data_IF_509854848550
#
_entry.id   IF_509854848550
#
_cell.length_a   1.000
_cell.length_b   1.000
_cell.length_c   1.000
_cell.angle_alpha   90.00
_cell.angle_beta   90.00
_cell.angle_gamma   90.00
#
_symmetry.space_group_name_H-M   'P 1'
#
loop_
_entity.id
_entity.type
_entity.pdbx_description
1 polymer ?
#
# COMPACT_ATOMS: atom_id res chain seq x y z
N UNK A 1 -0.99 11.04 -0.02
CA UNK A 1 -0.24 9.68 -0.51
C UNK A 1 -0.85 8.89 0.26
N UNK A 2 -0.83 7.55 -0.02
CA UNK A 2 -0.68 6.32 0.98
C UNK A 2 0.82 5.99 1.09
N UNK A 3 1.07 5.12 2.57
CA UNK A 3 2.71 5.02 2.37
C UNK A 3 2.97 3.85 1.52
N UNK A 4 2.15 2.88 1.74
CA UNK A 4 2.27 1.71 0.50
C UNK A 4 2.68 2.58 -0.71
N UNK A 5 1.78 3.52 -1.37
CA UNK A 5 2.38 4.26 -2.62
C UNK A 5 3.25 4.92 -2.49
N UNK A 6 3.67 5.43 -1.30
CA UNK A 6 4.53 6.13 -1.46
C UNK A 6 6.30 5.38 -1.53
N UNK A 7 6.39 4.30 -0.48
CA UNK A 7 7.21 3.66 -0.64
C UNK A 7 7.65 2.80 -1.61
N UNK A 8 6.56 2.00 -1.74
CA UNK A 8 6.44 0.68 -3.25
C UNK A 8 6.66 1.71 -4.64
N UNK A 9 6.34 2.83 -5.15
CA UNK A 9 6.42 3.81 -6.25
C UNK A 9 7.15 5.20 -6.62
N UNK A 10 6.64 5.80 -5.43
CA UNK A 10 6.51 7.42 -5.27
C UNK A 10 7.89 7.71 -5.05
N UNK A 11 8.54 7.50 -3.93
CA UNK A 11 9.65 7.98 -3.41
C UNK A 11 10.67 8.09 -4.80
N UNK A 12 10.99 6.95 -5.51
CA UNK A 12 12.06 6.58 -6.73
C UNK A 12 11.67 8.14 -7.65
N UNK A 13 10.43 8.01 -7.78
CA UNK A 13 10.06 8.75 -9.11
C UNK A 13 9.96 10.58 -8.73
N UNK A 14 9.64 10.71 -7.58
CA UNK A 14 9.78 12.09 -6.55
C UNK A 14 11.73 12.13 -6.53
N UNK A 15 12.71 11.24 -6.56
CA UNK A 15 13.87 11.92 -6.38
C UNK A 15 14.09 12.28 -7.50
N UNK A 16 13.83 11.40 -8.82
CA UNK A 16 13.99 11.75 -10.17
C UNK A 16 13.76 13.18 -10.65
N UNK A 17 12.58 13.17 -9.91
CA UNK A 17 11.43 15.08 -10.29
C UNK A 17 12.06 16.05 -9.61
N UNK A 18 12.38 15.92 -8.89
CA UNK A 18 13.42 16.66 -7.64
C UNK A 18 15.01 17.14 -8.42
N UNK A 19 15.22 16.17 -8.86
CA UNK A 19 16.67 16.38 -9.40
C UNK A 19 16.61 17.39 -10.97
N UNK A 20 15.71 16.58 -11.42
CA UNK A 20 15.20 17.38 -12.83
C UNK A 20 14.52 18.98 -13.09
N UNK A 21 13.64 19.27 -11.62
CA UNK A 21 13.34 20.32 -11.15
C UNK A 21 13.41 20.92 -9.89
N UNK A 22 14.96 21.62 -9.66
CA UNK A 22 15.59 21.56 -8.21
C UNK A 22 14.65 22.65 -7.47
N UNK A 23 13.75 23.83 -8.47
CA UNK A 23 13.28 24.91 -7.97
C UNK A 23 12.08 25.13 -7.52
N UNK A 24 11.22 23.57 -7.72
CA UNK A 24 9.97 22.63 -7.02
C UNK A 24 9.74 22.09 -6.16
N UNK A 25 8.93 22.92 -5.43
CA UNK A 25 8.62 22.63 -3.75
C UNK A 25 7.55 21.51 -3.79
N UNK A 26 8.18 20.40 -2.92
CA UNK A 26 7.12 19.29 -3.08
C UNK A 26 6.57 19.58 -1.40
N UNK A 27 5.55 19.04 -1.40
CA UNK A 27 4.74 18.92 0.08
C UNK A 27 4.16 17.42 0.16
N UNK A 28 4.59 16.96 0.67
CA UNK A 28 3.74 15.24 0.94
C UNK A 28 3.06 14.94 2.05
N UNK A 29 2.12 15.11 1.85
CA UNK A 29 0.73 14.43 3.02
C UNK A 29 0.42 13.28 3.07
N UNK A 30 1.00 12.10 4.38
CA UNK A 30 0.34 10.91 4.23
C UNK A 30 -0.90 11.01 4.59
N UNK A 31 -1.59 9.80 4.40
CA UNK A 31 -2.79 9.81 5.23
C UNK A 31 -3.47 8.16 4.31
N UNK A 32 -4.63 7.33 5.28
CA UNK A 32 -5.55 6.42 4.70
C UNK A 32 -5.98 6.69 2.71
N UNK A 33 -6.08 6.19 1.93
CA UNK A 33 -7.19 6.74 1.01
C UNK A 33 -8.31 6.97 1.06
N UNK A 34 -9.24 7.40 1.64
CA UNK A 34 -10.53 8.36 1.65
C UNK A 34 -9.67 9.33 2.76
N UNK A 35 -8.60 9.87 3.13
CA UNK A 35 -8.47 10.69 3.82
C UNK A 35 -7.75 11.47 2.38
N UNK A 36 -6.55 10.99 1.99
CA UNK A 36 -5.84 11.71 0.61
C UNK A 36 -6.59 11.98 -0.66
N UNK A 37 -7.74 11.23 -0.56
CA UNK A 37 -9.03 12.02 -2.25
C UNK A 37 -9.67 12.74 -1.56
N UNK A 38 -9.89 12.81 -0.20
CA UNK A 38 -10.48 14.10 0.53
C UNK A 38 -10.07 15.60 0.51
N UNK A 39 -8.93 15.13 0.88
CA UNK A 39 -7.73 16.45 0.96
C UNK A 39 -7.54 16.78 -0.97
N UNK A 40 -7.54 16.16 -1.92
CA UNK A 40 -7.67 16.31 -3.14
C UNK A 40 -8.98 16.60 -3.74
N UNK A 41 -10.11 16.61 -3.57
CA UNK A 41 -11.15 17.00 -3.42
C UNK A 41 -11.62 18.27 -3.09
N UNK A 42 -11.09 18.30 -1.53
CA UNK A 42 -11.04 19.97 -1.37
C UNK A 42 -10.25 20.60 -1.94
N UNK A 43 -8.81 20.52 -2.76
CA UNK A 43 -8.00 21.35 -3.54
C UNK A 43 -6.92 21.50 -2.67
N UNK A 44 -6.77 20.87 -1.16
CA UNK A 44 -5.47 21.28 -0.37
C UNK A 44 -4.01 20.06 -0.86
N UNK A 45 -4.66 19.47 -1.91
CA UNK A 45 -3.36 18.51 -3.20
C UNK A 45 -3.81 18.97 -4.47
N UNK A 46 -2.75 18.69 -5.22
CA UNK A 46 -2.24 19.00 -6.67
C UNK A 46 -2.76 17.32 -7.33
N UNK A 47 -2.47 16.04 -6.44
CA UNK A 47 -2.54 14.68 -7.31
C UNK A 47 -2.67 13.95 -5.63
N UNK A 48 -3.24 13.02 -6.14
CA UNK A 48 -3.01 12.01 -4.72
C UNK A 48 -2.74 10.90 -5.53
N UNK A 49 -1.81 9.47 -4.97
CA UNK A 49 -1.38 8.61 -5.00
C UNK A 49 -1.38 8.01 -3.99
N UNK A 50 -2.41 6.47 -4.66
CA UNK A 50 -3.17 5.66 -3.30
C UNK A 50 -3.25 4.59 -3.66
N UNK A 51 -3.36 3.23 -3.25
CA UNK A 51 -3.40 2.22 -3.25
C UNK A 51 -5.14 1.84 -3.68
N UNK A 52 -5.23 0.61 -4.09
CA UNK A 52 -6.54 -0.01 -4.79
C UNK A 52 -6.86 -0.48 -2.91
N UNK A 53 -7.98 -1.22 -3.07
CA UNK A 53 -9.30 -0.81 -3.62
C UNK A 53 -10.08 1.01 -3.84
N UNK A 54 -10.09 1.42 -4.23
CA UNK A 54 -10.67 2.92 -4.73
C UNK A 54 -12.14 2.76 -4.80
N UNK A 55 -12.59 3.52 -3.98
CA UNK A 55 -14.43 3.83 -4.06
C UNK A 55 -14.50 4.72 -5.49
N UNK A 56 -15.49 4.13 -6.52
CA UNK A 56 -15.68 5.15 -7.90
C UNK A 56 -16.36 6.44 -7.32
N UNK A 57 -15.72 7.27 -8.07
CA UNK A 57 -16.57 9.29 -8.04
C UNK A 57 -15.91 9.50 -9.24
N UNK A 58 -16.88 10.24 -9.79
CA UNK A 58 -16.93 10.77 -10.85
C UNK A 58 -16.11 11.76 -11.07
N UNK A 59 -15.31 12.91 -10.24
CA UNK A 59 -14.38 13.94 -9.69
C UNK A 59 -13.44 13.32 -10.06
N UNK A 60 -13.28 12.36 -10.14
CA UNK A 60 -11.95 11.76 -10.32
C UNK A 60 -11.10 10.90 -11.75
N UNK A 61 -10.17 11.23 -11.92
CA UNK A 61 -9.70 10.48 -12.64
C UNK A 61 -8.51 9.42 -12.04
N UNK A 62 -8.86 8.15 -12.15
CA UNK A 62 -7.47 7.44 -11.52
C UNK A 62 -7.11 6.51 -12.87
N UNK A 63 -5.70 6.89 -12.40
CA UNK A 63 -4.92 6.04 -13.74
C UNK A 63 -3.82 5.02 -12.42
N UNK A 64 -4.23 3.33 -13.12
CA UNK A 64 -3.10 2.53 -12.49
C UNK A 64 -1.78 2.94 -13.30
N UNK A 65 -1.19 2.63 -11.83
CA UNK A 65 0.78 3.18 -12.49
C UNK A 65 1.48 2.24 -12.31
N UNK A 66 1.54 1.16 -10.93
CA UNK A 66 2.32 -0.14 -10.51
C UNK A 66 1.45 -1.14 -10.42
N UNK A 67 1.49 -2.21 -10.44
CA UNK A 67 0.93 -3.29 -9.50
C UNK A 67 1.47 -3.33 -8.15
N UNK A 68 0.61 -4.08 -7.37
CA UNK A 68 1.18 -3.71 -5.55
C UNK A 68 0.26 -5.94 -5.20
N UNK A 69 1.55 -6.26 -5.38
CA UNK A 69 1.36 -8.04 -4.27
C UNK A 69 1.17 -7.85 -3.06
N UNK A 70 0.31 -8.09 -2.34
CA UNK A 70 0.40 -8.52 -1.08
C UNK A 70 0.71 -10.37 -0.71
N UNK A 71 1.22 -10.32 0.63
CA UNK A 71 1.88 -11.29 0.81
C UNK A 71 1.12 -11.50 2.32
N UNK A 72 1.30 -12.41 2.92
CA UNK A 72 1.35 -12.87 4.06
C UNK A 72 2.61 -13.08 4.41
N UNK A 73 3.17 -12.53 5.65
CA UNK A 73 4.35 -12.53 6.30
C UNK A 73 5.06 -12.46 7.97
N UNK A 74 5.46 -13.13 8.08
CA UNK A 74 5.78 -13.38 9.39
C UNK A 74 6.98 -12.90 9.92
N UNK A 75 7.61 -12.82 10.90
CA UNK A 75 9.11 -12.58 11.63
C UNK A 75 9.90 -13.96 11.28
N UNK A 76 11.22 -13.92 12.03
CA UNK A 76 11.90 -15.10 11.97
C UNK A 76 11.62 -16.29 12.71
N UNK A 77 11.06 -15.91 13.71
CA UNK A 77 10.46 -16.91 14.31
C UNK A 77 9.03 -18.20 13.90
N UNK A 78 9.02 -17.55 12.82
CA UNK A 78 7.71 -18.42 11.99
C UNK A 78 8.38 -18.99 10.66
N UNK A 79 9.84 -18.78 10.57
CA UNK A 79 10.75 -19.53 9.37
C UNK A 79 10.15 -21.47 9.42
N UNK A 80 9.44 -21.90 10.43
CA UNK A 80 9.02 -23.23 10.20
C UNK A 80 7.83 -23.33 9.14
N UNK A 81 7.43 -22.08 9.02
CA UNK A 81 6.25 -22.44 7.88
C UNK A 81 6.71 -21.94 6.43
N UNK A 82 7.53 -21.50 6.71
CA UNK A 82 8.79 -21.47 5.04
C UNK A 82 8.23 -22.94 4.51
N UNK A 83 7.83 -22.48 2.85
CA UNK A 83 7.93 -23.67 1.94
C UNK A 83 6.64 -24.73 1.96
N UNK A 84 5.86 -24.23 2.83
CA UNK A 84 4.48 -24.53 3.27
C UNK A 84 3.35 -23.77 2.82
N UNK A 85 2.29 -24.72 2.33
CA UNK A 85 0.95 -23.96 1.83
C UNK A 85 0.25 -24.16 3.34
N UNK A 86 -0.54 -23.00 3.81
CA UNK A 86 -1.09 -23.12 5.82
C UNK A 86 -2.55 -22.56 5.19
N UNK A 87 -3.29 -23.17 5.25
CA UNK A 87 -4.99 -22.93 4.83
C UNK A 87 -5.16 -21.46 5.63
N UNK A 88 -6.09 -20.59 4.93
CA UNK A 88 -6.33 -19.42 5.86
C UNK A 88 -7.36 -19.42 7.13
N UNK A 89 -7.84 -20.80 7.36
CA UNK A 89 -8.53 -20.87 8.86
C UNK A 89 -7.44 -20.98 9.67
N UNK A 90 -6.08 -21.99 9.18
CA UNK A 90 -4.83 -21.93 10.34
C UNK A 90 -4.16 -20.84 10.80
N UNK A 91 -4.16 -19.71 10.03
CA UNK A 91 -3.37 -18.93 9.85
C UNK A 91 -4.27 -17.47 11.31
N UNK A 92 -5.63 -18.16 11.66
CA UNK A 92 -6.20 -17.17 12.86
C UNK A 92 -5.54 -18.32 14.45
N UNK A 93 -4.42 -19.10 13.93
CA UNK A 93 -4.08 -19.57 14.85
C UNK A 93 -2.71 -18.99 15.74
N UNK A 94 -2.79 -17.83 14.33
CA UNK A 94 -1.33 -17.22 15.03
C UNK A 94 -1.75 -15.75 15.41
N UNK A 95 -0.98 -14.83 16.25
CA UNK A 95 -1.24 -13.34 16.43
C UNK A 95 -1.27 -13.07 14.91
N UNK A 96 -2.38 -11.83 14.64
CA UNK A 96 -2.63 -11.14 13.30
C UNK A 96 -2.47 -9.99 13.64
N UNK A 97 -1.58 -8.96 13.06
CA UNK A 97 -1.48 -7.99 12.90
C UNK A 97 -2.13 -7.53 11.30
N UNK A 98 -2.71 -6.23 12.08
CA UNK A 98 -3.71 -5.57 10.48
C UNK A 98 -3.17 -3.87 10.84
N UNK A 99 -3.84 -3.53 9.80
CA UNK A 99 -3.83 -1.98 9.97
C UNK A 99 -5.58 -1.96 10.45
N UNK A 100 -5.83 -0.47 10.60
CA UNK A 100 -6.72 -0.10 11.89
C UNK A 100 -8.04 -0.20 10.69
N UNK A 101 -9.33 -0.29 11.39
CA UNK A 101 -10.69 -0.45 10.77
C UNK A 101 -11.11 0.37 9.66
N UNK A 102 -10.37 1.58 10.18
CA UNK A 102 -10.75 2.92 9.46
C UNK A 102 -9.85 2.35 7.87
N UNK A 103 -9.27 1.97 7.33
CA UNK A 103 -8.58 1.75 6.24
C UNK A 103 -9.35 0.83 5.24
N UNK A 104 -8.73 1.36 3.88
CA UNK A 104 -9.39 0.10 3.35
C UNK A 104 -8.52 -0.96 2.36
N UNK A 105 -7.40 -1.04 3.45
CA UNK A 105 -6.35 -2.35 3.13
C UNK A 105 -7.30 -3.59 4.27
N UNK A 106 -7.88 -2.78 5.42
CA UNK A 106 -8.73 -3.52 6.49
C UNK A 106 -9.63 -4.26 5.89
N UNK A 107 -10.29 -2.86 5.03
CA UNK A 107 -11.75 -3.34 4.85
C UNK A 107 -11.23 -4.53 3.35
N UNK A 108 -10.35 -4.55 2.64
CA UNK A 108 -9.88 -5.57 2.07
C UNK A 108 -10.20 -6.85 2.55
N UNK A 109 -8.76 -6.85 3.44
CA UNK A 109 -9.03 -8.26 3.94
C UNK A 109 -10.00 -9.31 5.23
N UNK A 110 -10.82 -7.98 5.52
CA UNK A 110 -12.42 -8.22 6.12
C UNK A 110 -13.05 -8.84 4.89
N UNK A 111 -13.12 -8.30 3.96
CA UNK A 111 -13.82 -9.12 2.63
C UNK A 111 -13.34 -10.87 1.95
N UNK A 112 -11.94 -10.44 2.34
CA UNK A 112 -11.10 -11.68 2.25
C UNK A 112 -11.34 -12.71 2.91
N UNK A 113 -11.08 -12.24 4.37
CA UNK A 113 -11.75 -13.11 5.57
C UNK A 113 -13.10 -14.00 5.38
N UNK A 114 -14.18 -12.97 5.07
CA UNK A 114 -15.52 -13.23 4.79
C UNK A 114 -15.80 -14.37 3.34
N UNK A 115 -14.95 -13.94 2.57
CA UNK A 115 -15.04 -14.18 1.16
C UNK A 115 -14.67 -16.12 1.47
N UNK A 116 -13.88 -16.25 2.26
CA UNK A 116 -13.73 -17.61 2.45
C UNK A 116 -14.45 -18.55 4.02
N UNK A 117 -15.73 -18.04 4.54
CA UNK A 117 -16.67 -17.86 6.06
C UNK A 117 -15.28 -18.18 6.99
N UNK A 118 -14.70 -17.15 7.00
CA UNK A 118 -13.91 -16.75 8.43
C UNK A 118 -13.68 -15.51 8.75
N UNK A 119 -13.34 -15.13 9.62
CA UNK A 119 -13.97 -13.72 10.25
C UNK A 119 -12.34 -12.93 10.64
N UNK A 120 -12.09 -11.98 10.08
CA UNK A 120 -10.66 -11.31 10.44
C UNK A 120 -10.52 -10.80 12.16
N UNK A 121 -10.05 -11.30 12.80
CA UNK A 121 -9.66 -10.85 14.10
C UNK A 121 -8.22 -10.34 14.56
N UNK A 122 -8.12 -8.77 14.46
CA UNK A 122 -6.78 -8.64 14.49
C UNK A 122 -6.24 -8.67 16.40
N UNK A 123 -5.04 -9.28 16.27
CA UNK A 123 -4.50 -9.03 17.42
C UNK A 123 -4.01 -8.17 17.76
N UNK A 124 -3.14 -7.33 16.88
CA UNK A 124 -2.83 -5.99 17.35
C UNK A 124 -2.98 -5.15 15.85
N UNK A 125 -3.67 -4.18 16.23
CA UNK A 125 -4.09 -3.26 15.17
C UNK A 125 -3.25 -1.70 14.91
N UNK A 126 -2.74 -1.39 13.36
CA UNK A 126 -1.70 -0.33 13.46
C UNK A 126 -2.60 0.94 12.63
N UNK A 127 -2.00 1.79 13.18
CA UNK A 127 -2.40 3.01 12.58
C UNK A 127 -2.06 3.48 11.20
N UNK A 128 -1.18 2.96 11.13
CA UNK A 128 0.10 2.67 9.33
C UNK A 128 0.47 1.93 8.86
N UNK A 129 0.78 1.68 7.28
CA UNK A 129 1.53 0.73 6.73
C UNK A 129 3.32 0.74 7.57
N UNK A 130 3.82 1.45 7.67
CA UNK A 130 5.54 1.72 7.98
C UNK A 130 5.49 1.05 9.30
N UNK A 131 4.56 0.76 10.39
CA UNK A 131 4.60 0.35 11.61
C UNK A 131 4.78 -1.57 11.09
N UNK A 132 3.79 -1.65 10.09
CA UNK A 132 3.91 -3.28 9.62
C UNK A 132 5.04 -3.64 9.69
N UNK A 133 6.32 -3.44 9.04
CA UNK A 133 7.38 -4.28 9.06
C UNK A 133 8.12 -3.90 10.39
N UNK A 134 8.45 -3.28 10.92
CA UNK A 134 9.16 -3.16 12.18
C UNK A 134 8.33 -4.02 13.37
N UNK A 135 6.93 -4.46 13.17
CA UNK A 135 6.03 -5.16 14.48
C UNK A 135 6.13 -6.61 13.70
N UNK A 136 5.86 -6.90 12.89
CA UNK A 136 6.42 -8.29 12.01
C UNK A 136 7.41 -8.53 12.31
N UNK A 137 8.35 -8.08 11.88
CA UNK A 137 9.84 -8.40 12.52
C UNK A 137 10.08 -8.81 13.44
N UNK A 138 9.99 -7.90 14.41
CA UNK A 138 10.21 -8.43 15.54
C UNK A 138 9.32 -10.06 16.39
N UNK A 139 8.09 -10.25 14.92
CA UNK A 139 7.81 -11.70 15.13
C UNK A 139 6.35 -12.03 16.48
N UNK A 140 5.65 -10.37 16.40
CA UNK A 140 4.84 -10.06 17.50
C UNK A 140 3.41 -10.83 16.95
N UNK A 141 3.53 -11.34 15.52
CA UNK A 141 2.52 -11.70 14.96
C UNK A 141 2.77 -11.82 13.05
N UNK A 142 1.54 -12.37 12.61
CA UNK A 142 1.42 -12.08 10.98
C UNK A 142 0.80 -11.26 10.45
N UNK A 143 0.98 -10.79 9.07
CA UNK A 143 0.26 -10.03 8.56
C UNK A 143 -0.42 -9.87 6.87
N UNK A 144 -0.99 -9.61 6.53
CA UNK A 144 -0.46 -9.32 4.71
C UNK A 144 0.06 -7.78 4.58
N UNK A 145 0.84 -8.09 3.84
CA UNK A 145 1.80 -6.32 3.76
C UNK A 145 2.55 -6.59 1.91
N UNK A 146 2.33 -5.74 1.34
CA UNK A 146 2.97 -5.85 -0.11
C UNK A 146 4.19 -6.46 0.10
N UNK A 147 4.72 -7.19 -0.69
CA UNK A 147 6.21 -7.77 -0.37
C UNK A 147 7.62 -6.58 -1.12
N UNK A 148 7.05 -5.68 -1.79
CA UNK A 148 8.38 -4.98 -2.18
C UNK A 148 8.60 -4.01 -0.87
N UNK A 149 7.56 -3.55 0.26
CA UNK A 149 7.78 -3.17 1.30
C UNK A 149 8.88 -4.25 2.75
N UNK A 150 9.05 -5.09 2.33
CA UNK A 150 9.54 -6.16 2.97
C UNK A 150 10.76 -7.13 1.91
N UNK A 151 11.20 -6.25 0.64
CA UNK A 151 11.86 -7.17 -0.18
C UNK A 151 13.03 -7.05 0.69
N UNK A 152 14.25 -6.29 1.36
CA UNK A 152 15.22 -6.34 1.67
C UNK A 152 15.18 -7.65 2.93
N UNK A 153 14.25 -7.29 3.96
CA UNK A 153 13.85 -8.39 4.86
C UNK A 153 13.46 -9.78 4.67
N UNK A 154 13.18 -10.07 3.61
CA UNK A 154 12.92 -11.45 3.02
C UNK A 154 14.56 -11.86 2.22
N UNK A 155 15.03 -10.96 1.82
CA UNK A 155 16.42 -11.40 1.41
C UNK A 155 17.33 -11.41 3.05
N UNK A 156 17.42 -11.04 3.73
CA UNK A 156 17.84 -11.08 4.64
C UNK A 156 17.73 -12.06 5.88
N UNK A 157 16.11 -12.68 5.85
CA UNK A 157 15.43 -14.11 6.30
C UNK A 157 14.99 -13.11 7.85
N UNK A 158 15.03 -11.98 8.03
CA UNK A 158 14.55 -11.38 9.10
C UNK A 158 13.08 -11.33 8.92
N UNK A 159 12.48 -11.27 8.01
CA UNK A 159 11.12 -11.73 8.04
C UNK A 159 10.96 -12.88 6.51
N UNK A 160 9.90 -13.55 6.66
CA UNK A 160 9.69 -14.83 6.13
C UNK A 160 8.55 -14.49 5.38
N UNK A 161 8.35 -14.94 4.06
CA UNK A 161 6.97 -15.13 3.60
C UNK A 161 6.11 -16.56 3.96
N UNK A 162 4.79 -16.60 4.42
CA UNK A 162 3.96 -17.22 4.67
C UNK A 162 3.20 -17.89 3.15
N UNK A 163 3.11 -18.88 2.78
CA UNK A 163 2.08 -19.06 1.61
C UNK A 163 0.87 -19.41 1.58
N UNK A 164 -0.31 -19.01 1.75
CA UNK A 164 -1.48 -19.62 1.62
C UNK A 164 -2.10 -20.44 0.08
N UNK A 165 -2.83 -21.16 0.94
CA UNK A 165 -3.80 -21.70 0.09
C UNK A 165 -4.37 -21.10 -0.79
N UNK A 166 -5.28 -20.13 -0.49
CA UNK A 166 -6.06 -19.26 -0.75
C UNK A 166 -5.49 -17.96 -1.91
N UNK A 167 -6.40 -17.50 -3.10
CA UNK A 167 -5.41 -16.69 -3.60
C UNK A 167 -5.37 -15.31 -2.96
N UNK A 168 -4.40 -14.47 -2.70
CA UNK A 168 -4.69 -13.07 -2.34
C UNK A 168 -4.60 -11.96 -3.88
N UNK A 169 -5.89 -11.83 -3.91
CA UNK A 169 -5.72 -10.61 -5.40
C UNK A 169 -4.56 -9.74 -5.38
N UNK A 170 -4.38 -9.05 -6.53
CA UNK A 170 -3.40 -8.46 -6.83
C UNK A 170 -4.22 -6.68 -6.51
N UNK A 171 -2.77 -6.27 -6.16
CA UNK A 171 -3.61 -4.33 -5.78
C UNK A 171 -2.72 -3.66 -7.42
N UNK A 172 -3.28 -2.35 -6.85
CA UNK A 172 -2.55 -1.44 -7.81
C UNK A 172 -2.40 -0.27 -7.16
N UNK A 173 -1.13 0.85 -7.31
CA UNK A 173 -0.49 1.67 -6.75
C UNK A 173 -1.50 3.06 -8.02
N UNK A 174 -2.09 3.44 -7.77
CA UNK A 174 -3.25 4.64 -8.53
C UNK A 174 -2.63 6.04 -8.34
N UNK A 175 -2.60 6.69 -9.47
CA UNK A 175 -2.37 8.24 -9.49
C UNK A 175 -3.70 8.67 -9.38
N UNK A 176 -4.23 10.08 -9.13
CA UNK A 176 -5.93 10.25 -9.11
C UNK A 176 -5.43 11.47 -9.08
N UNK A 177 -6.55 12.31 -9.97
CA UNK A 177 -6.39 13.66 -10.43
C UNK A 177 -7.80 14.12 -10.24
N UNK A 178 -7.91 15.04 -9.69
CA UNK A 178 -9.60 15.66 -9.88
C UNK A 178 -9.74 16.75 -11.15
N UNK A 179 -10.87 16.10 -11.85
CA UNK A 179 -11.25 16.42 -13.06
C UNK A 179 -11.55 17.97 -13.40
N UNK A 180 -12.22 18.77 -12.14
CA UNK A 180 -12.67 19.72 -11.72
C UNK A 180 -11.56 20.77 -11.70
N UNK A 181 -10.34 20.08 -11.51
CA UNK A 181 -9.30 21.33 -10.97
C UNK A 181 -8.16 21.29 -12.22
N UNK A 182 -7.62 22.42 -12.52
CA UNK A 182 -6.56 22.72 -13.64
C UNK A 182 -5.26 22.14 -12.53
N UNK A 183 -4.42 21.80 -13.30
CA UNK A 183 -3.22 21.18 -13.13
C UNK A 183 -2.26 22.02 -12.97
N UNK A 184 -1.19 22.20 -11.99
CA UNK A 184 -0.12 23.64 -12.19
C UNK A 184 1.17 22.97 -13.50
N UNK A 185 1.56 23.94 -13.39
CA UNK A 185 2.67 23.11 -14.87
C UNK A 185 3.77 22.00 -14.08
N UNK A 186 4.35 22.33 -12.98
CA UNK A 186 4.68 21.33 -12.22
C UNK A 186 4.32 19.67 -11.83
N UNK A 187 2.35 19.78 -11.07
CA UNK A 187 1.47 18.79 -11.27
C UNK A 187 1.53 17.85 -12.74
N UNK A 188 1.81 19.07 -14.05
CA UNK A 188 1.74 17.82 -15.26
C UNK A 188 2.92 17.35 -15.68
N UNK A 189 3.99 18.23 -15.45
CA UNK A 189 5.49 17.15 -15.29
C UNK A 189 5.62 16.11 -14.53
N UNK A 190 5.36 16.20 -12.99
CA UNK A 190 5.06 15.37 -12.12
C UNK A 190 4.56 14.09 -13.09
N UNK A 191 3.15 14.38 -13.44
CA UNK A 191 2.17 12.95 -14.14
C UNK A 191 2.89 12.47 -15.27
N UNK A 192 3.39 13.07 -15.93
CA UNK A 192 4.09 12.75 -16.75
C UNK A 192 5.22 11.57 -16.55
N UNK A 193 5.88 12.06 -15.82
CA UNK A 193 6.92 11.08 -15.34
C UNK A 193 6.42 9.87 -14.86
N UNK A 194 5.19 10.19 -13.69
CA UNK A 194 5.00 8.75 -13.07
C UNK A 194 4.14 7.65 -14.24
N UNK A 195 3.32 8.17 -15.44
CA UNK A 195 3.36 7.69 -16.10
C UNK A 195 4.10 7.11 -17.44
N UNK A 196 5.56 7.08 -16.66
CA UNK A 196 7.03 6.28 -17.52
C UNK A 196 6.93 7.52 -19.25
N UNK A 197 6.29 8.34 -19.56
CA UNK A 197 6.49 9.26 -20.68
C UNK A 197 7.66 10.13 -20.03
N UNK A 198 8.80 10.06 -20.60
CA UNK A 198 10.21 10.93 -20.92
C UNK A 198 9.34 12.45 -21.07
N UNK A 199 10.50 13.22 -20.46
CA UNK A 199 9.61 14.45 -20.95
C UNK A 199 10.45 15.27 -22.17
N UNK A 200 9.39 15.27 -22.93
CA UNK A 200 9.60 16.25 -24.52
C UNK A 200 10.52 17.23 -24.33
#
# INVERSE_FOLDING_TARGET
VTETALHCFLLEKLSSFHRQYPGVRLKLTSGTTPNTLADLKAGKTDLAVVTTPIREDSHFRVTLVKECQDILAGGSNYSYLKGKKVPLSEVQQYPFVSLAENTMTYALYKEFYASHGLILKPDIELATADLMVPVIRQGLGVGFIPRELVKKELEEGSIVEIEIEEKIEGRHICMVEDRQKPLSVAARHLIRLLKGKEPA
#
